data_IF_997146940140
#
_entry.id   IF_997146940140
#
_cell.length_a   1.000
_cell.length_b   1.000
_cell.length_c   1.000
_cell.angle_alpha   90.00
_cell.angle_beta   90.00
_cell.angle_gamma   90.00
#
_symmetry.space_group_name_H-M   'P 1'
#
loop_
_entity.id
_entity.type
_entity.pdbx_description
1 polymer ?
#
# COMPACT_ATOMS: atom_id res chain seq x y z
N UNK A 1 -12.09 -6.33 13.06
CA UNK A 1 -11.76 -5.07 12.82
C UNK A 1 -11.26 -4.44 13.74
N UNK A 2 -10.24 -3.43 12.90
CA UNK A 2 -8.92 -3.32 14.35
C UNK A 2 -9.40 -1.72 14.55
N UNK A 3 -9.45 -1.87 15.95
CA UNK A 3 -10.04 -0.27 16.08
C UNK A 3 -9.35 1.02 16.70
N UNK A 4 -8.43 0.61 15.70
CA UNK A 4 -7.56 2.10 15.34
C UNK A 4 -7.80 2.39 13.32
N UNK A 5 -8.34 1.14 12.47
CA UNK A 5 -9.01 1.59 11.63
C UNK A 5 -10.48 1.71 11.18
N UNK A 6 -10.74 3.14 10.68
CA UNK A 6 -11.94 3.55 10.36
C UNK A 6 -12.38 2.61 9.15
N UNK A 7 -11.48 2.07 8.25
CA UNK A 7 -11.88 1.00 7.21
C UNK A 7 -12.22 -0.22 7.45
N UNK A 8 -13.46 0.05 6.51
CA UNK A 8 -14.47 -1.11 6.65
C UNK A 8 -14.14 -2.31 6.13
N UNK A 9 -14.66 -3.46 6.62
CA UNK A 9 -13.90 -4.92 6.46
C UNK A 9 -14.19 -4.80 4.24
N UNK A 10 -15.05 -4.18 3.92
CA UNK A 10 -15.11 -4.22 2.80
C UNK A 10 -14.29 -3.54 1.71
N UNK A 11 -13.17 -3.48 1.44
CA UNK A 11 -12.09 -3.27 1.12
C UNK A 11 -11.99 -1.72 0.25
N UNK A 12 -12.71 -0.90 0.15
CA UNK A 12 -12.69 0.48 0.71
C UNK A 12 -12.35 1.08 1.42
N UNK A 13 -10.85 1.44 2.14
CA UNK A 13 -10.41 2.15 3.13
C UNK A 13 -10.15 2.91 1.99
N UNK A 14 -10.40 4.49 2.27
CA UNK A 14 -10.19 5.99 1.70
C UNK A 14 -8.87 6.32 2.50
N UNK A 15 -8.15 5.88 3.68
CA UNK A 15 -7.12 6.44 4.47
C UNK A 15 -5.83 6.25 3.12
N UNK A 16 -5.12 7.68 2.72
CA UNK A 16 -3.89 7.85 2.17
C UNK A 16 -2.71 6.53 2.94
N UNK A 17 -3.01 6.66 4.51
CA UNK A 17 -2.21 5.82 4.70
C UNK A 17 -2.66 5.07 6.12
N UNK A 18 -3.09 3.99 6.01
CA UNK A 18 -4.10 3.07 7.11
C UNK A 18 -3.23 2.29 7.44
N UNK A 19 -2.80 1.84 8.81
CA UNK A 19 -1.57 0.80 9.24
C UNK A 19 -1.83 0.10 9.52
N UNK A 20 -3.33 -0.80 8.78
CA UNK A 20 -4.29 -1.90 9.70
C UNK A 20 -3.54 -2.66 9.35
N UNK A 21 -3.43 -4.02 10.01
CA UNK A 21 -3.59 -5.21 9.50
C UNK A 21 -4.25 -5.61 8.66
N UNK A 22 -5.67 -5.10 8.86
CA UNK A 22 -6.55 -5.77 7.12
C UNK A 22 -6.64 -5.43 6.39
N UNK A 23 -6.37 -4.06 6.69
CA UNK A 23 -6.10 -3.04 5.19
C UNK A 23 -4.79 -3.60 4.29
N UNK A 24 -4.73 -4.61 3.17
CA UNK A 24 -4.29 -5.08 2.27
C UNK A 24 -4.16 -4.08 1.14
N UNK A 25 -3.60 -2.37 1.43
CA UNK A 25 -3.20 -1.43 0.32
C UNK A 25 -1.82 -1.84 -0.14
N UNK A 26 -1.50 -1.66 -1.37
CA UNK A 26 0.09 -1.48 -1.78
C UNK A 26 0.43 -0.16 -1.44
N UNK A 27 1.33 0.16 -1.32
CA UNK A 27 2.54 1.16 -0.68
C UNK A 27 2.47 2.14 -1.43
N UNK A 28 2.24 2.02 -2.99
CA UNK A 28 2.28 2.95 -4.06
C UNK A 28 0.81 2.23 -4.92
N UNK A 29 0.20 3.34 -5.67
CA UNK A 29 -0.33 2.56 -7.71
C UNK A 29 0.49 1.89 -8.02
N UNK A 30 1.96 2.48 -8.10
CA UNK A 30 2.74 1.77 -8.88
C UNK A 30 2.80 0.05 -8.97
N UNK A 31 3.08 -0.47 -7.36
CA UNK A 31 3.31 -1.35 -7.13
C UNK A 31 1.90 -2.70 -6.89
N UNK A 32 2.54 -3.68 -6.85
CA UNK A 32 1.42 -4.87 -6.34
C UNK A 32 1.64 -4.61 -4.22
N UNK A 33 1.00 -5.40 -3.86
CA UNK A 33 0.32 -5.18 -2.15
C UNK A 33 1.73 -6.26 -1.90
N UNK A 34 2.63 -6.19 -1.32
CA UNK A 34 3.66 -6.86 -0.99
C UNK A 34 5.01 -7.02 -1.92
N UNK A 35 5.32 -5.57 -2.55
CA UNK A 35 6.31 -6.12 -3.75
C UNK A 35 7.36 -5.53 -2.15
N UNK A 36 8.45 -6.81 -2.62
CA UNK A 36 9.09 -7.31 -2.25
C UNK A 36 10.78 -5.93 -1.86
N UNK A 37 10.78 -4.88 -2.34
CA UNK A 37 11.65 -3.73 -2.30
C UNK A 37 10.81 -3.19 -1.74
N UNK A 38 9.60 -2.60 -1.20
CA UNK A 38 8.85 -1.86 -0.57
C UNK A 38 8.49 -2.48 0.70
N UNK A 39 8.67 -3.91 0.86
CA UNK A 39 8.75 -4.35 2.50
C UNK A 39 9.29 -3.99 3.47
N UNK A 40 9.65 -3.06 3.03
CA UNK A 40 11.15 -2.34 4.56
C UNK A 40 10.22 -0.96 4.56
N UNK A 41 9.55 0.00 3.40
CA UNK A 41 9.34 1.03 3.14
C UNK A 41 9.17 1.15 1.09
N UNK A 42 8.18 2.05 0.92
CA UNK A 42 7.93 2.70 -0.38
C UNK A 42 9.16 3.13 -0.85
N UNK A 43 9.89 2.95 -1.91
CA UNK A 43 11.07 3.41 -2.29
C UNK A 43 10.69 3.83 -4.23
N UNK A 44 9.44 3.69 -4.36
CA UNK A 44 9.16 3.80 -5.58
C UNK A 44 9.54 5.51 -5.75
N UNK A 45 10.52 5.84 -6.71
CA UNK A 45 10.73 7.27 -7.12
C UNK A 45 9.96 7.68 -8.68
N UNK A 46 8.83 7.53 -8.90
CA UNK A 46 8.51 7.96 -10.35
C UNK A 46 6.80 7.44 -9.94
N UNK A 47 6.29 8.05 -11.33
CA UNK A 47 4.71 7.69 -11.42
C UNK A 47 4.65 6.30 -11.74
N UNK A 48 3.17 6.02 -11.69
CA UNK A 48 2.86 4.72 -11.84
C UNK A 48 3.42 3.95 -12.88
N UNK A 49 3.35 4.32 -14.02
CA UNK A 49 3.98 3.25 -14.90
C UNK A 49 5.61 2.87 -15.33
N UNK A 50 6.47 3.66 -14.56
CA UNK A 50 8.10 3.00 -14.81
C UNK A 50 8.25 3.25 -13.62
N UNK A 51 7.71 2.31 -11.82
CA UNK A 51 8.77 2.06 -11.00
C UNK A 51 10.01 1.26 -10.93
N UNK A 52 11.09 1.87 -10.82
CA UNK A 52 12.45 1.60 -10.73
C UNK A 52 12.23 -0.22 -9.64
N UNK A 53 11.61 -0.34 -9.19
CA UNK A 53 11.26 -1.38 -8.26
C UNK A 53 11.29 -2.90 -8.69
N UNK A 54 10.82 -2.91 -10.22
CA UNK A 54 11.14 -3.92 -11.10
C UNK A 54 11.72 -3.47 -12.12
N UNK A 55 12.72 -2.41 -12.23
CA UNK A 55 13.71 -2.42 -13.35
C UNK A 55 14.60 -3.54 -12.83
#
# INVERSE_FOLDING_TARGET
>A
TDPNCSCLPDSSCTCAECKCTSCKKSCCSCCPVGCAKCAQGCICKGTSDNCSCWA
#
